data_IF_988234996215
#
_entry.id   IF_988234996215
#
_cell.length_a   1.000
_cell.length_b   1.000
_cell.length_c   1.000
_cell.angle_alpha   90.00
_cell.angle_beta   90.00
_cell.angle_gamma   90.00
#
_symmetry.space_group_name_H-M   'P 1'
#
loop_
_entity.id
_entity.type
_entity.pdbx_description
1 polymer ?
#
# COMPACT_ATOMS: atom_id res chain seq x y z
N UNK A 1 -54.05 -21.46 11.97
CA UNK A 1 -52.65 -20.72 12.11
C UNK A 1 -52.17 -21.69 12.43
N UNK A 2 -51.13 -21.45 11.58
CA UNK A 2 -49.73 -22.36 11.80
C UNK A 2 -49.01 -22.40 12.97
N UNK A 3 -48.28 -23.74 13.04
CA UNK A 3 -47.33 -23.75 14.56
C UNK A 3 -46.05 -23.89 14.00
N UNK A 4 -45.38 -22.41 14.32
CA UNK A 4 -44.05 -22.48 14.20
C UNK A 4 -42.95 -23.12 14.56
N UNK A 5 -43.00 -24.52 13.76
CA UNK A 5 -41.92 -25.54 14.27
C UNK A 5 -40.32 -24.85 14.32
N UNK A 6 -40.70 -24.56 15.80
CA UNK A 6 -39.09 -24.27 16.42
C UNK A 6 -37.91 -26.02 16.33
N UNK A 7 -37.23 -26.51 15.61
CA UNK A 7 -36.75 -27.56 15.49
C UNK A 7 -35.92 -27.32 16.21
N UNK A 8 -35.69 -28.60 17.42
CA UNK A 8 -34.88 -28.35 18.69
C UNK A 8 -33.75 -28.24 18.25
N UNK A 9 -33.09 -27.58 18.90
CA UNK A 9 -31.16 -27.49 18.31
C UNK A 9 -30.36 -28.86 19.24
N UNK A 10 -29.87 -28.97 18.57
CA UNK A 10 -28.85 -30.05 19.13
C UNK A 10 -28.32 -30.13 20.13
N UNK A 11 -27.71 -30.09 21.47
CA UNK A 11 -27.24 -30.10 22.12
C UNK A 11 -25.46 -30.24 21.96
N UNK A 12 -25.60 -31.12 20.26
CA UNK A 12 -24.24 -31.11 20.19
C UNK A 12 -23.82 -29.71 20.08
N UNK A 13 -24.35 -28.38 19.41
CA UNK A 13 -23.73 -27.24 18.79
C UNK A 13 -23.46 -26.42 19.80
N UNK A 14 -24.08 -27.04 21.70
CA UNK A 14 -23.57 -25.74 22.26
C UNK A 14 -22.07 -26.19 22.71
N UNK A 15 -22.52 -27.21 23.14
CA UNK A 15 -21.06 -27.99 23.53
C UNK A 15 -19.80 -27.71 22.51
N UNK A 16 -19.55 -27.21 22.09
CA UNK A 16 -18.39 -26.78 20.89
C UNK A 16 -18.51 -25.25 20.25
N UNK A 17 -19.50 -24.59 20.73
CA UNK A 17 -19.25 -22.81 20.62
C UNK A 17 -18.70 -22.32 21.83
N UNK A 18 -19.27 -22.80 22.99
CA UNK A 18 -18.52 -22.51 24.60
C UNK A 18 -16.97 -22.85 24.83
N UNK A 19 -17.02 -23.67 24.46
CA UNK A 19 -15.19 -24.23 24.68
C UNK A 19 -14.44 -23.28 23.48
N UNK A 20 -14.91 -23.00 22.11
CA UNK A 20 -14.19 -22.40 21.08
C UNK A 20 -13.95 -21.34 21.06
N UNK A 21 -14.97 -20.06 21.94
CA UNK A 21 -14.78 -18.95 22.44
C UNK A 21 -14.01 -19.06 23.26
N UNK A 22 -13.62 -20.09 24.65
CA UNK A 22 -12.89 -19.94 25.47
C UNK A 22 -11.53 -20.32 25.52
N UNK A 23 -11.28 -20.88 24.23
CA UNK A 23 -9.86 -21.18 23.40
C UNK A 23 -9.25 -19.89 23.00
N UNK A 24 -10.58 -19.32 22.10
CA UNK A 24 -9.98 -17.94 21.94
C UNK A 24 -9.52 -17.03 22.48
N UNK A 25 -10.30 -16.66 23.82
CA UNK A 25 -9.65 -15.86 24.89
C UNK A 25 -8.72 -16.20 25.76
N UNK A 26 -8.47 -17.68 26.27
CA UNK A 26 -7.14 -18.10 26.73
C UNK A 26 -5.72 -17.63 25.53
N UNK A 27 -5.78 -17.74 24.28
CA UNK A 27 -4.87 -18.04 23.42
C UNK A 27 -4.69 -16.54 22.48
N UNK A 28 -3.66 -15.63 23.35
CA UNK A 28 -3.51 -14.63 22.89
C UNK A 28 -1.57 -14.62 22.23
N UNK A 29 -1.62 -14.82 20.73
CA UNK A 29 -0.36 -14.82 20.11
C UNK A 29 -0.22 -13.74 19.68
N UNK A 30 1.26 -13.19 19.30
CA UNK A 30 1.77 -12.17 18.56
C UNK A 30 1.82 -11.02 18.56
N UNK A 31 1.71 -9.93 17.87
CA UNK A 31 1.61 -8.69 18.36
C UNK A 31 0.28 -7.76 18.40
N UNK A 32 -0.19 -8.23 19.41
CA UNK A 32 -1.90 -7.81 19.74
C UNK A 32 -1.33 -6.62 20.72
N UNK A 33 -0.35 -6.39 21.21
CA UNK A 33 -0.60 -5.44 22.86
C UNK A 33 -0.72 -4.15 22.04
N UNK A 34 -1.08 -3.15 22.62
CA UNK A 34 -0.86 -1.93 22.17
C UNK A 34 -1.69 -2.00 20.08
N UNK A 35 -2.49 -2.72 20.13
CA UNK A 35 -3.33 -2.65 19.06
C UNK A 35 -4.74 -2.47 19.24
N UNK A 36 -5.11 -1.33 18.29
CA UNK A 36 -6.08 -0.83 18.47
C UNK A 36 -7.48 -1.60 17.74
N UNK A 37 -7.38 -2.15 16.78
CA UNK A 37 -8.31 -3.03 16.17
C UNK A 37 -8.49 -4.16 16.74
N UNK A 38 -7.15 -4.72 17.22
CA UNK A 38 -7.46 -6.06 17.82
C UNK A 38 -8.77 -5.67 19.66
N UNK A 39 -7.79 -5.11 19.70
CA UNK A 39 -8.98 -4.48 21.53
C UNK A 39 -10.20 -4.85 20.87
N UNK A 40 -10.52 -3.47 19.61
CA UNK A 40 -12.08 -3.58 19.18
C UNK A 40 -12.56 -4.79 19.63
N UNK A 41 -11.74 -5.47 18.35
CA UNK A 41 -12.28 -7.11 18.37
C UNK A 41 -12.20 -8.39 19.40
N UNK A 42 -11.57 -7.66 20.39
CA UNK A 42 -11.84 -8.79 21.55
C UNK A 42 -12.43 -8.63 22.56
N UNK A 43 -12.82 -7.38 22.62
CA UNK A 43 -13.69 -6.69 23.62
C UNK A 43 -15.29 -6.96 22.75
N UNK A 44 -15.15 -7.18 21.36
CA UNK A 44 -16.67 -7.52 21.22
C UNK A 44 -16.86 -8.88 21.01
N UNK A 45 -15.84 -9.41 20.98
CA UNK A 45 -16.03 -11.65 21.31
C UNK A 45 -16.20 -11.48 22.97
N UNK A 46 -15.60 -10.82 24.09
CA UNK A 46 -15.78 -10.81 25.39
C UNK A 46 -17.56 -10.45 25.63
N UNK A 47 -18.01 -9.14 25.11
CA UNK A 47 -18.90 -9.64 25.23
C UNK A 47 -20.31 -10.08 24.89
N UNK A 48 -19.99 -10.49 23.57
CA UNK A 48 -20.66 -11.92 22.94
C UNK A 48 -20.74 -12.46 23.88
N UNK A 49 -19.41 -13.29 24.67
CA UNK A 49 -19.26 -14.81 25.51
C UNK A 49 -20.61 -14.47 26.39
N UNK A 50 -20.52 -13.49 27.17
CA UNK A 50 -21.22 -13.35 28.26
C UNK A 50 -23.05 -12.75 28.22
N UNK A 51 -23.28 -12.17 26.93
CA UNK A 51 -24.65 -11.93 26.49
C UNK A 51 -25.65 -13.24 26.29
N UNK A 52 -26.60 -12.98 26.81
CA UNK A 52 -27.87 -13.58 26.10
C UNK A 52 -28.43 -14.15 25.00
N UNK A 53 -27.20 -13.74 23.65
CA UNK A 53 -27.57 -14.10 22.54
C UNK A 53 -27.34 -15.20 22.05
N UNK A 54 -28.39 -15.56 20.80
CA UNK A 54 -28.60 -17.14 20.35
C UNK A 54 -27.23 -18.04 20.59
N UNK A 55 -26.83 -18.66 20.26
CA UNK A 55 -25.62 -19.77 20.09
C UNK A 55 -25.09 -19.57 18.34
N UNK A 56 -26.23 -19.51 17.53
CA UNK A 56 -25.53 -19.26 16.33
C UNK A 56 -24.76 -17.98 16.07
N UNK A 57 -25.45 -17.31 16.38
CA UNK A 57 -24.64 -15.10 16.80
C UNK A 57 -23.47 -15.62 17.40
N UNK A 58 -23.12 -16.15 18.70
CA UNK A 58 -22.00 -16.03 19.66
C UNK A 58 -20.89 -16.88 18.51
N UNK A 59 -21.26 -18.21 17.58
CA UNK A 59 -20.62 -18.94 16.98
C UNK A 59 -20.14 -17.98 15.52
N UNK A 60 -21.01 -17.27 15.15
CA UNK A 60 -20.80 -16.22 13.55
C UNK A 60 -19.87 -15.33 14.24
N UNK A 61 -19.84 -14.61 15.53
CA UNK A 61 -18.62 -14.01 16.43
C UNK A 61 -17.43 -14.15 16.30
N UNK A 62 -17.31 -15.57 16.90
CA UNK A 62 -16.49 -16.45 17.28
C UNK A 62 -15.45 -16.35 16.02
N UNK A 63 -16.66 -17.11 14.46
CA UNK A 63 -16.10 -17.40 13.33
C UNK A 63 -15.16 -16.00 12.69
N UNK A 64 -15.65 -14.97 13.11
CA UNK A 64 -15.88 -13.24 12.38
C UNK A 64 -14.18 -13.21 13.56
N UNK A 65 -14.00 -13.42 14.49
CA UNK A 65 -12.74 -12.86 15.15
C UNK A 65 -11.58 -13.82 14.55
N UNK A 66 -11.97 -14.83 15.02
CA UNK A 66 -10.58 -15.92 14.49
C UNK A 66 -10.43 -16.39 13.13
N UNK A 67 -10.95 -15.44 11.63
CA UNK A 67 -10.06 -15.10 10.39
C UNK A 67 -9.71 -13.78 10.70
N UNK A 68 -10.04 -12.57 10.93
CA UNK A 68 -9.42 -11.18 11.48
C UNK A 68 -8.39 -11.59 12.44
N UNK A 69 -8.09 -12.37 13.51
CA UNK A 69 -6.87 -13.33 14.12
C UNK A 69 -6.12 -13.73 13.02
N UNK A 70 -6.62 -14.47 12.29
CA UNK A 70 -5.79 -15.72 11.49
C UNK A 70 -4.88 -14.73 10.52
N UNK A 71 -5.94 -14.06 9.44
CA UNK A 71 -5.16 -12.61 9.33
C UNK A 71 -3.90 -12.12 9.55
N UNK A 72 -4.53 -11.47 10.84
CA UNK A 72 -3.56 -10.60 11.54
C UNK A 72 -2.20 -11.53 11.68
N UNK A 73 -2.10 -12.46 11.85
CA UNK A 73 -0.86 -13.39 12.87
C UNK A 73 -0.19 -13.99 11.44
N UNK A 74 -0.95 -13.89 10.11
CA UNK A 74 -0.77 -14.46 8.95
C UNK A 74 0.63 -12.83 8.15
N UNK A 75 -0.18 -12.26 8.30
CA UNK A 75 0.56 -10.55 7.92
C UNK A 75 1.43 -10.61 9.05
N UNK A 76 1.63 -10.98 10.19
CA UNK A 76 3.18 -10.57 11.06
C UNK A 76 3.82 -11.90 10.88
N UNK A 77 3.81 -12.80 10.61
CA UNK A 77 5.03 -13.66 10.14
C UNK A 77 5.47 -13.02 8.48
N UNK A 78 4.58 -12.46 7.59
CA UNK A 78 5.00 -12.27 6.61
C UNK A 78 6.38 -10.97 6.92
N UNK A 79 5.97 -10.23 7.92
CA UNK A 79 6.89 -9.34 8.30
C UNK A 79 7.94 -9.64 8.64
N UNK A 80 7.81 -10.46 9.67
CA UNK A 80 8.90 -11.44 10.44
C UNK A 80 10.12 -11.97 9.17
N UNK A 81 9.17 -12.75 7.91
CA UNK A 81 10.11 -13.13 7.16
C UNK A 81 11.22 -12.56 6.42
N UNK A 82 10.34 -10.97 5.87
CA UNK A 82 10.71 -10.16 5.23
C UNK A 82 11.98 -9.13 6.16
N UNK A 83 11.60 -9.22 7.26
CA UNK A 83 12.89 -8.39 8.18
C UNK A 83 13.91 -9.32 8.19
N UNK A 84 13.60 -10.42 8.33
CA UNK A 84 14.69 -11.31 8.39
C UNK A 84 15.76 -11.34 7.21
N UNK A 85 15.21 -11.53 5.53
CA UNK A 85 15.39 -11.26 4.82
C UNK A 85 16.32 -9.86 4.29
N UNK A 86 15.88 -9.15 5.02
CA UNK A 86 16.42 -7.65 4.61
C UNK A 86 17.60 -7.74 5.56
N UNK A 87 17.27 -8.45 6.72
CA UNK A 87 18.49 -8.11 7.82
C UNK A 87 19.79 -9.08 7.47
N UNK A 88 19.75 -10.13 6.14
CA UNK A 88 20.73 -11.32 5.80
C UNK A 88 20.93 -10.52 4.44
N UNK A 89 20.18 -9.41 3.55
CA UNK A 89 20.58 -8.59 2.82
C UNK A 89 21.53 -7.17 3.06
N UNK A 90 21.60 -7.03 4.59
CA UNK A 90 22.19 -5.75 4.93
C UNK A 90 23.53 -6.24 5.21
N UNK A 91 23.48 -8.06 6.17
CA UNK A 91 24.78 -8.06 6.27
C UNK A 91 25.77 -8.51 5.35
N UNK A 92 25.04 -8.58 4.42
CA UNK A 92 26.01 -8.97 3.07
C UNK A 92 26.77 -7.51 2.21
N UNK A 93 26.21 -6.81 2.27
CA UNK A 93 26.87 -5.34 1.59
C UNK A 93 27.85 -4.37 1.91
N UNK A 94 28.48 -3.66 2.19
CA UNK A 94 29.54 -2.82 2.61
C UNK A 94 29.15 -2.14 3.08
N UNK A 95 29.36 -1.59 4.31
CA UNK A 95 29.29 -0.45 5.26
C UNK A 95 28.36 0.95 4.57
N UNK A 96 28.86 1.30 3.66
CA UNK A 96 28.36 2.54 3.22
C UNK A 96 27.81 2.48 1.78
N UNK A 97 27.22 0.89 1.35
CA UNK A 97 26.94 1.19 0.61
C UNK A 97 25.22 1.49 0.33
N UNK A 98 24.88 1.56 -1.15
CA UNK A 98 23.20 3.06 -0.99
C UNK A 98 22.32 2.04 -0.37
N UNK A 99 22.37 0.92 -0.58
CA UNK A 99 21.46 -0.22 -0.29
C UNK A 99 20.92 -0.25 1.32
N UNK A 100 22.41 0.29 1.87
CA UNK A 100 21.74 0.04 3.68
C UNK A 100 21.18 0.81 4.39
N UNK A 101 20.60 2.30 3.73
CA UNK A 101 19.73 3.04 3.77
C UNK A 101 18.27 2.57 3.65
N UNK A 102 18.39 2.05 2.44
CA UNK A 102 17.04 1.12 1.67
C UNK A 102 16.46 0.59 2.70
N UNK A 103 17.39 -0.87 3.48
CA UNK A 103 17.21 -1.86 3.88
C UNK A 103 16.83 -1.43 5.48
N UNK A 104 17.46 -0.92 5.92
CA UNK A 104 17.35 -0.35 6.59
C UNK A 104 15.93 0.80 7.23
N UNK A 105 15.59 1.21 6.43
CA UNK A 105 14.41 2.09 6.68
C UNK A 105 12.90 0.75 6.16
N UNK A 106 13.50 0.23 5.63
CA UNK A 106 11.97 -1.17 5.20
C UNK A 106 12.54 -1.94 6.62
N UNK A 107 13.25 -2.19 7.11
CA UNK A 107 13.18 -2.88 8.78
C UNK A 107 12.29 -1.86 9.63
N UNK A 108 12.66 -0.93 9.56
CA UNK A 108 12.22 0.67 10.22
C UNK A 108 10.53 0.21 10.43
N UNK A 109 10.41 0.52 9.10
CA UNK A 109 8.96 0.31 8.41
C UNK A 109 7.62 -0.97 9.18
N UNK A 110 8.56 -1.85 8.59
CA UNK A 110 7.96 -3.21 9.05
C UNK A 110 8.12 -3.31 10.96
N UNK A 111 9.27 -3.02 11.67
CA UNK A 111 8.70 -3.41 13.04
C UNK A 111 7.81 -2.50 13.36
N UNK A 112 7.47 -1.19 12.75
CA UNK A 112 6.29 -0.22 13.08
C UNK A 112 5.16 -0.60 13.32
N UNK A 113 4.94 -1.54 12.07
CA UNK A 113 3.68 -1.82 11.92
C UNK A 113 3.15 -3.29 12.55
N UNK A 114 3.48 -3.68 13.30
CA UNK A 114 3.49 -4.98 14.33
C UNK A 114 2.06 -5.10 14.99
N UNK A 115 1.93 -3.63 15.58
CA UNK A 115 0.84 -3.33 16.35
C UNK A 115 -0.52 -2.36 15.96
N UNK A 116 0.04 -2.49 14.46
CA UNK A 116 -1.08 -1.43 13.83
C UNK A 116 -1.73 -2.45 13.24
N UNK A 117 -3.32 -1.94 12.34
CA UNK A 117 -4.43 -2.50 11.78
C UNK A 117 -3.99 -3.57 10.73
N UNK A 118 -4.91 -4.56 10.44
CA UNK A 118 -4.21 -5.22 9.36
C UNK A 118 -4.36 -4.81 8.01
N UNK A 119 -5.25 -3.79 7.90
CA UNK A 119 -5.21 -2.71 6.54
C UNK A 119 -3.34 -2.37 6.28
N UNK A 120 -2.85 -1.44 7.30
CA UNK A 120 -1.67 -1.11 7.39
C UNK A 120 -0.66 -2.37 7.64
N UNK A 121 -0.49 -3.07 7.97
CA UNK A 121 0.28 -4.02 7.84
C UNK A 121 0.18 -4.83 6.46
N UNK A 122 -0.72 -4.98 6.40
CA UNK A 122 -1.21 -5.49 4.23
C UNK A 122 -0.24 -4.35 3.54
N UNK A 123 -0.62 -2.98 3.80
CA UNK A 123 0.28 -2.35 2.80
C UNK A 123 1.35 -1.97 2.99
N UNK A 124 2.40 -2.27 4.32
CA UNK A 124 3.61 -2.06 4.75
C UNK A 124 4.28 -3.43 4.19
N UNK A 125 3.70 -4.60 4.27
CA UNK A 125 4.24 -6.06 3.53
C UNK A 125 4.74 -5.81 2.53
N UNK A 126 3.51 -4.95 1.81
CA UNK A 126 3.17 -4.76 0.23
C UNK A 126 4.64 -4.10 -0.01
N UNK A 127 4.48 -2.65 0.46
CA UNK A 127 5.69 -1.92 0.07
C UNK A 127 7.13 -2.51 0.22
N UNK A 128 7.25 -3.17 1.26
CA UNK A 128 8.26 -3.80 1.54
C UNK A 128 8.99 -4.91 0.92
N UNK A 129 8.16 -5.40 0.04
CA UNK A 129 8.95 -6.66 -0.62
C UNK A 129 9.54 -6.20 -1.89
N UNK A 130 10.35 -5.18 -2.50
CA UNK A 130 10.66 -4.45 -2.64
C UNK A 130 12.33 -4.83 -2.80
N UNK A 131 12.76 -5.55 -3.88
CA UNK A 131 14.56 -5.80 -3.36
C UNK A 131 15.45 -3.95 -3.61
N UNK A 132 16.28 -3.93 -3.37
CA UNK A 132 16.93 -2.60 -3.42
C UNK A 132 17.12 -2.64 -4.75
N UNK A 133 16.93 -1.07 -5.34
CA UNK A 133 17.19 -0.76 -6.93
C UNK A 133 18.49 -0.63 -7.33
N UNK A 134 19.59 -0.72 -6.13
CA UNK A 134 21.20 -0.74 -6.45
C UNK A 134 21.49 -1.96 -6.51
N UNK A 135 21.05 -3.21 -6.35
CA UNK A 135 21.86 -4.33 -6.59
C UNK A 135 22.13 -4.67 -8.00
N UNK A 136 23.41 -5.04 -8.28
CA UNK A 136 23.60 -5.41 -9.42
C UNK A 136 22.90 -6.75 -10.19
N UNK A 137 22.42 -7.37 -9.08
CA UNK A 137 21.43 -8.67 -9.77
C UNK A 137 19.73 -7.71 -10.46
N UNK A 138 19.27 -6.97 -9.53
CA UNK A 138 18.24 -6.04 -9.81
C UNK A 138 18.45 -5.24 -11.23
N UNK A 139 19.46 -4.52 -11.32
CA UNK A 139 20.09 -3.93 -12.64
C UNK A 139 20.36 -5.03 -13.59
N UNK A 140 20.93 -5.66 -13.91
CA UNK A 140 21.24 -6.97 -15.23
C UNK A 140 19.31 -7.28 -14.93
N UNK A 141 19.04 -7.98 -14.46
CA UNK A 141 17.31 -7.87 -14.89
C UNK A 141 16.24 -7.55 -15.01
N UNK A 142 16.62 -5.76 -14.54
CA UNK A 142 16.20 -4.77 -15.35
C UNK A 142 15.99 -4.63 -16.90
N UNK A 143 17.98 -4.94 -17.11
CA UNK A 143 18.38 -4.39 -18.56
C UNK A 143 18.24 -6.35 -19.26
N UNK A 144 17.52 -7.32 -18.56
CA UNK A 144 17.37 -8.20 -19.35
C UNK A 144 15.68 -7.65 -20.33
N UNK A 145 14.90 -7.62 -19.10
CA UNK A 145 13.66 -6.89 -19.37
C UNK A 145 13.27 -6.38 -20.60
N UNK A 146 14.14 -5.65 -20.94
CA UNK A 146 14.28 -4.27 -21.98
C UNK A 146 15.04 -5.23 -23.43
N UNK A 147 15.44 -6.23 -23.19
CA UNK A 147 16.00 -7.22 -24.43
C UNK A 147 14.99 -7.99 -24.92
N UNK A 148 14.31 -9.12 -23.80
CA UNK A 148 13.17 -10.24 -24.51
C UNK A 148 11.61 -9.36 -24.89
N UNK A 149 11.65 -8.08 -24.70
CA UNK A 149 10.35 -8.20 -25.86
C UNK A 149 9.95 -8.19 -27.05
N UNK A 150 10.92 -9.32 -27.71
CA UNK A 150 11.57 -9.35 -28.89
C UNK A 150 10.72 -11.13 -29.77
N UNK A 151 10.76 -11.72 -28.51
CA UNK A 151 10.88 -13.19 -28.70
C UNK A 151 9.38 -13.69 -28.11
N UNK A 152 8.73 -13.98 -28.56
CA UNK A 152 7.31 -15.14 -27.56
C UNK A 152 7.38 -16.33 -28.44
N UNK A 153 8.20 -17.25 -27.31
CA UNK A 153 7.87 -19.13 -27.40
C UNK A 153 6.57 -19.36 -26.52
N UNK A 154 5.85 -20.29 -26.86
CA UNK A 154 4.94 -20.58 -26.26
C UNK A 154 5.71 -22.41 -25.02
N UNK A 155 5.08 -22.14 -24.36
CA UNK A 155 5.41 -23.66 -23.37
C UNK A 155 4.15 -23.73 -22.63
N UNK A 156 3.47 -24.70 -22.89
CA UNK A 156 1.87 -25.39 -22.65
C UNK A 156 2.60 -26.20 -21.10
N UNK A 157 2.24 -26.01 -20.18
CA UNK A 157 2.44 -26.81 -18.90
C UNK A 157 0.86 -27.39 -18.59
N UNK A 158 0.80 -28.78 -18.41
CA UNK A 158 -0.22 -29.54 -18.25
C UNK A 158 -0.96 -29.16 -17.01
N UNK A 159 -2.39 -28.98 -17.02
CA UNK A 159 -3.18 -28.89 -15.98
C UNK A 159 -3.45 -30.07 -14.83
N UNK A 160 -3.91 -29.82 -13.34
CA UNK A 160 -4.37 -29.85 -12.36
C UNK A 160 -5.57 -29.15 -11.97
N UNK A 161 -6.84 -29.13 -12.41
CA UNK A 161 -7.94 -28.80 -12.49
C UNK A 161 -8.40 -28.02 -11.56
N UNK A 162 -8.60 -28.61 -10.58
CA UNK A 162 -9.40 -28.45 -9.15
C UNK A 162 -8.73 -27.05 -8.25
N UNK A 163 -7.05 -27.37 -8.07
CA UNK A 163 -6.90 -26.34 -7.53
C UNK A 163 -6.32 -24.72 -8.34
N UNK A 164 -6.08 -25.15 -9.70
CA UNK A 164 -6.31 -23.95 -10.93
C UNK A 164 -7.49 -23.14 -10.36
N UNK A 165 -8.63 -24.01 -10.55
CA UNK A 165 -9.91 -22.89 -10.70
C UNK A 165 -9.84 -22.06 -9.24
N UNK A 166 -9.41 -22.06 -7.93
CA UNK A 166 -9.49 -21.26 -6.82
C UNK A 166 -8.43 -20.47 -7.18
N UNK A 167 -7.32 -20.56 -7.12
CA UNK A 167 -6.49 -19.74 -7.89
C UNK A 167 -6.66 -18.77 -8.40
N UNK A 168 -7.06 -18.94 -9.98
CA UNK A 168 -7.64 -18.02 -10.18
C UNK A 168 -8.44 -17.19 -10.08
N UNK A 169 -9.75 -17.79 -9.56
CA UNK A 169 -10.55 -17.01 -9.14
C UNK A 169 -10.20 -16.30 -7.73
N UNK A 170 -9.11 -16.30 -7.04
CA UNK A 170 -8.45 -15.18 -6.02
C UNK A 170 -7.75 -13.99 -7.11
N UNK A 171 -7.22 -14.26 -7.81
CA UNK A 171 -5.98 -13.79 -9.11
C UNK A 171 -7.16 -12.53 -9.42
N UNK A 172 -8.02 -13.39 -10.17
CA UNK A 172 -9.27 -12.42 -10.38
C UNK A 172 -9.93 -10.89 -9.39
N UNK A 173 -10.65 -11.51 -8.35
CA UNK A 173 -10.85 -10.96 -7.63
C UNK A 173 -10.04 -9.68 -7.03
N UNK A 174 -8.74 -9.80 -6.76
CA UNK A 174 -7.45 -8.87 -6.66
C UNK A 174 -7.46 -7.96 -8.02
N UNK A 175 -7.46 -8.29 -9.41
CA UNK A 175 -7.65 -7.57 -10.25
C UNK A 175 -8.71 -6.69 -10.01
N UNK A 176 -9.78 -7.39 -9.92
CA UNK A 176 -10.99 -6.52 -9.80
C UNK A 176 -10.91 -5.47 -8.71
N UNK A 177 -10.50 -5.63 -7.66
CA UNK A 177 -10.28 -4.69 -6.44
C UNK A 177 -9.60 -3.42 -6.67
N UNK A 178 -8.55 -3.59 -7.78
CA UNK A 178 -7.99 -2.73 -8.93
C UNK A 178 -8.57 -2.14 -9.71
N UNK A 179 -9.27 -2.92 -10.21
CA UNK A 179 -10.35 -2.15 -11.41
C UNK A 179 -11.35 -1.07 -10.63
N UNK A 180 -11.71 -1.33 -9.62
CA UNK A 180 -12.82 -0.44 -8.73
C UNK A 180 -12.05 0.51 -7.79
N UNK A 181 -10.60 0.70 -7.33
CA UNK A 181 -9.80 1.35 -6.47
C UNK A 181 -10.20 2.44 -7.49
N UNK A 182 -10.80 3.57 -6.69
CA UNK A 182 -10.37 5.23 -7.10
C UNK A 182 -9.83 5.72 -6.37
N UNK A 183 -8.79 5.87 -6.41
CA UNK A 183 -7.45 5.93 -5.51
C UNK A 183 -6.38 7.25 -6.09
N UNK A 184 -6.67 8.21 -5.73
CA UNK A 184 -5.40 9.54 -6.77
C UNK A 184 -6.22 9.99 -7.45
N UNK A 185 -5.41 10.82 -8.04
CA UNK A 185 -5.78 11.71 -9.46
C UNK A 185 -6.05 10.49 -10.85
N UNK A 186 -6.65 9.14 -11.04
CA UNK A 186 -6.42 8.94 -12.19
C UNK A 186 -7.88 9.19 -12.93
N UNK A 187 -8.33 9.90 -12.45
CA UNK A 187 -9.53 10.49 -14.09
C UNK A 187 -9.00 11.22 -14.58
N UNK A 188 -9.05 11.75 -15.95
CA UNK A 188 -8.30 12.19 -16.72
C UNK A 188 -6.88 11.72 -17.04
N UNK A 189 -6.32 10.96 -16.46
CA UNK A 189 -5.23 10.34 -16.78
C UNK A 189 -4.69 9.46 -17.86
N UNK A 190 -3.77 9.49 -19.13
CA UNK A 190 -4.46 8.65 -20.27
C UNK A 190 -3.38 7.09 -20.50
N UNK A 191 -2.30 7.36 -19.47
CA UNK A 191 -1.25 6.67 -18.81
C UNK A 191 -2.23 5.43 -17.99
N UNK A 192 -2.72 5.83 -16.73
CA UNK A 192 -3.47 4.66 -16.15
C UNK A 192 -4.86 4.53 -16.73
N UNK A 193 -5.10 4.89 -18.16
CA UNK A 193 -6.64 4.47 -18.56
C UNK A 193 -5.76 3.34 -19.45
N UNK A 194 -4.92 3.43 -20.23
CA UNK A 194 -3.97 2.49 -21.11
C UNK A 194 -3.62 1.07 -20.08
N UNK A 195 -2.83 1.41 -18.93
CA UNK A 195 -2.57 0.26 -18.09
C UNK A 195 -3.72 -0.28 -17.35
N UNK A 196 -4.97 0.24 -16.96
CA UNK A 196 -6.07 -0.06 -16.29
C UNK A 196 -6.83 -1.61 -17.70
N UNK A 197 -6.53 -0.76 -18.94
CA UNK A 197 -7.32 -1.83 -20.08
C UNK A 197 -6.40 -2.30 -20.43
N UNK A 198 -4.73 -2.34 -20.35
CA UNK A 198 -4.65 -3.51 -20.47
C UNK A 198 -5.01 -5.14 -19.61
N UNK A 199 -4.88 -4.85 -18.19
CA UNK A 199 -5.49 -5.07 -17.32
C UNK A 199 -6.52 -5.83 -17.19
N UNK A 200 -7.71 -5.00 -18.02
CA UNK A 200 -9.31 -5.50 -17.88
C UNK A 200 -9.14 -6.37 -19.42
N UNK A 201 -8.50 -6.16 -20.33
CA UNK A 201 -7.96 -7.04 -21.23
C UNK A 201 -7.85 -8.23 -21.01
N UNK A 202 -6.40 -8.44 -20.25
CA UNK A 202 -5.73 -9.58 -19.75
C UNK A 202 -6.85 -10.44 -18.75
N UNK A 203 -8.15 -10.00 -18.12
CA UNK A 203 -8.70 -10.51 -17.25
C UNK A 203 -9.97 -11.48 -18.09
N UNK A 204 -10.12 -10.65 -19.77
CA UNK A 204 -11.52 -11.23 -20.36
C UNK A 204 -10.37 -12.66 -21.28
N UNK A 205 -9.40 -12.39 -21.74
CA UNK A 205 -8.58 -12.96 -22.87
C UNK A 205 -8.01 -14.69 -22.55
N UNK A 206 -8.70 -14.92 -21.62
CA UNK A 206 -8.29 -16.40 -21.48
C UNK A 206 -6.67 -16.94 -21.03
N UNK A 207 -5.82 -15.86 -20.78
CA UNK A 207 -4.55 -15.50 -20.34
C UNK A 207 -4.28 -16.64 -18.71
N UNK A 208 -3.38 -17.42 -18.85
CA UNK A 208 -2.86 -18.02 -18.16
C UNK A 208 -3.02 -17.82 -16.72
N UNK A 209 -3.07 -18.35 -15.59
CA UNK A 209 -2.93 -17.81 -14.05
C UNK A 209 -1.27 -16.99 -14.12
N UNK A 210 -0.06 -17.17 -14.26
CA UNK A 210 1.01 -16.84 -14.26
C UNK A 210 1.47 -15.17 -14.96
N UNK A 211 0.27 -15.41 -16.33
CA UNK A 211 0.33 -14.33 -17.11
C UNK A 211 -0.69 -13.08 -16.11
N UNK A 212 -1.97 -13.49 -15.91
CA UNK A 212 -2.41 -12.34 -15.26
C UNK A 212 -2.30 -12.38 -13.57
N UNK A 213 -1.14 -12.97 -13.09
CA UNK A 213 -0.51 -12.34 -12.11
C UNK A 213 0.66 -11.34 -12.40
N UNK A 214 1.31 -11.74 -13.22
CA UNK A 214 2.30 -10.51 -14.24
C UNK A 214 1.89 -9.16 -13.94
N UNK A 215 0.76 -9.14 -14.89
CA UNK A 215 -0.05 -8.13 -15.65
C UNK A 215 -0.27 -7.07 -14.75
N UNK A 216 -1.17 -8.03 -13.22
CA UNK A 216 -1.57 -7.52 -12.11
C UNK A 216 -0.32 -6.44 -11.33
N UNK A 217 0.65 -7.15 -10.80
CA UNK A 217 2.05 -6.80 -10.22
C UNK A 217 2.79 -5.60 -11.37
N UNK A 218 2.94 -5.58 -12.49
CA UNK A 218 3.11 -4.67 -13.41
C UNK A 218 2.20 -3.28 -13.18
N UNK A 219 0.82 -3.50 -13.50
CA UNK A 219 -0.41 -2.55 -12.79
C UNK A 219 0.15 -2.06 -11.72
N UNK A 220 0.34 -2.97 -10.33
CA UNK A 220 0.43 -2.43 -9.21
C UNK A 220 1.38 -1.40 -9.15
N UNK A 221 2.95 -2.28 -9.69
CA UNK A 221 3.87 -0.83 -9.44
C UNK A 221 3.81 -0.17 -10.34
N UNK A 222 3.21 0.35 -11.76
CA UNK A 222 3.04 1.52 -12.09
C UNK A 222 1.94 2.62 -11.07
N UNK A 223 0.81 1.46 -10.57
CA UNK A 223 -0.11 2.48 -10.07
C UNK A 223 0.64 2.89 -8.76
N UNK A 224 1.43 2.18 -7.97
CA UNK A 224 2.26 2.42 -6.68
C UNK A 224 3.04 4.11 -6.82
N UNK A 225 3.91 4.00 -8.03
CA UNK A 225 4.52 4.70 -8.48
C UNK A 225 4.02 6.19 -8.86
N UNK A 226 2.69 6.11 -9.30
CA UNK A 226 1.81 7.11 -9.65
C UNK A 226 1.46 8.04 -8.36
N UNK A 227 1.06 7.36 -6.88
CA UNK A 227 0.58 7.52 -6.05
C UNK A 227 1.34 8.30 -5.29
N UNK A 228 2.86 7.46 -5.20
CA UNK A 228 3.60 7.93 -4.75
C UNK A 228 4.08 9.46 -5.01
N UNK A 229 3.87 9.44 -6.38
CA UNK A 229 4.13 10.94 -7.08
C UNK A 229 3.18 12.23 -6.53
N UNK A 230 2.01 11.92 -6.50
CA UNK A 230 1.25 12.58 -6.09
C UNK A 230 1.30 13.09 -4.68
N UNK A 231 1.67 11.94 -3.62
CA UNK A 231 1.71 12.36 -2.82
C UNK A 231 2.80 13.38 -2.12
N UNK A 232 3.91 13.21 -3.40
CA UNK A 232 5.24 14.24 -3.00
C UNK A 232 4.95 15.30 -3.50
N UNK A 233 3.78 15.45 -4.56
CA UNK A 233 3.38 16.67 -5.11
C UNK A 233 2.13 17.56 -4.13
N UNK A 234 1.50 16.90 -3.67
CA UNK A 234 1.03 17.39 -2.36
C UNK A 234 2.20 17.92 -0.95
N UNK A 235 2.80 17.09 -0.81
CA UNK A 235 3.38 17.71 0.37
C UNK A 235 4.50 18.89 -0.26
N UNK A 236 5.33 19.26 -1.82
CA UNK A 236 5.88 20.04 -1.57
C UNK A 236 4.77 21.60 -2.15
N UNK A 237 3.65 20.98 -2.39
CA UNK A 237 2.69 22.26 -2.53
C UNK A 237 2.28 22.48 -1.28
N UNK A 238 2.24 21.57 -0.59
CA UNK A 238 1.93 22.42 1.60
C UNK A 238 3.34 23.29 1.66
N UNK A 239 4.57 22.78 1.53
CA UNK A 239 5.65 23.40 1.94
C UNK A 239 5.69 25.04 1.43
N UNK A 240 5.13 25.16 0.14
CA UNK A 240 5.15 26.37 -0.75
C UNK A 240 4.19 26.89 0.07
N UNK A 241 3.23 26.23 0.31
CA UNK A 241 1.89 27.16 1.17
C UNK A 241 2.74 27.86 2.55
N UNK A 242 3.55 27.12 2.83
CA UNK A 242 4.10 27.53 4.34
C UNK A 242 5.05 28.56 3.77
N UNK A 243 5.71 28.54 2.76
CA UNK A 243 7.25 29.29 2.61
C UNK A 243 6.18 30.67 2.46
N UNK A 244 5.31 30.70 1.42
CA UNK A 244 4.30 32.06 0.99
C UNK A 244 4.29 32.93 2.43
N UNK A 245 3.47 32.02 3.85
CA UNK A 245 2.77 32.58 4.43
C UNK A 245 3.93 33.39 5.42
N UNK A 246 5.60 32.58 5.39
CA UNK A 246 5.92 33.55 5.98
C UNK A 246 6.85 33.96 5.42
N UNK A 247 6.22 34.96 4.36
CA UNK A 247 7.27 36.15 3.52
C UNK A 247 6.72 37.63 3.77
N UNK A 248 7.43 38.53 4.44
CA UNK A 248 6.92 40.05 4.14
C UNK A 248 6.49 40.07 3.05
N UNK A 249 5.19 40.80 2.84
CA UNK A 249 4.63 41.44 1.57
C UNK A 249 5.42 43.25 1.13
N UNK A 250 5.90 43.40 0.23
CA UNK A 250 6.07 42.37 -1.32
C UNK A 250 7.21 41.61 -1.29
N UNK A 251 7.46 40.07 -1.63
CA UNK A 251 8.24 39.47 -2.02
C UNK A 251 8.59 38.84 -3.21
N UNK A 252 10.19 38.73 -4.09
CA UNK A 252 10.10 38.47 -5.37
C UNK A 252 9.75 37.02 -5.05
N UNK A 253 9.88 36.19 -4.04
CA UNK A 253 9.67 34.62 -3.77
C UNK A 253 8.15 34.67 -4.35
N UNK A 254 7.60 35.27 -3.98
CA UNK A 254 6.06 35.23 -3.99
C UNK A 254 6.01 34.63 -5.41
N UNK A 255 6.19 35.47 -6.94
CA UNK A 255 5.97 34.68 -7.97
C UNK A 255 6.72 33.97 -8.01
N UNK A 256 8.15 33.62 -7.47
CA UNK A 256 8.90 32.18 -8.07
C UNK A 256 7.88 30.90 -7.42
N UNK A 257 7.11 31.19 -5.93
CA UNK A 257 6.56 29.68 -5.63
C UNK A 257 5.18 29.56 -6.28
N UNK A 258 4.00 30.60 -6.39
CA UNK A 258 3.32 31.10 -7.18
C UNK A 258 3.34 30.14 -8.69
N UNK A 259 4.73 30.22 -9.41
CA UNK A 259 5.13 29.07 -10.23
C UNK A 259 5.20 27.87 -10.19
N UNK A 260 5.97 27.40 -9.40
CA UNK A 260 5.98 26.56 -8.96
C UNK A 260 4.66 25.76 -8.71
N UNK A 261 3.14 26.24 -7.80
CA UNK A 261 2.56 25.67 -7.36
C UNK A 261 1.77 25.20 -8.47
N UNK A 262 1.52 26.26 -9.52
CA UNK A 262 0.69 26.37 -11.05
C UNK A 262 1.51 25.02 -11.96
N UNK A 263 2.58 24.87 -11.43
CA UNK A 263 3.55 23.79 -12.36
C UNK A 263 3.07 22.41 -11.40
N UNK A 264 2.64 22.19 -10.53
CA UNK A 264 2.91 21.05 -9.97
C UNK A 264 1.21 20.50 -9.13
N UNK A 265 0.17 21.31 -9.66
CA UNK A 265 -1.09 21.79 -9.41
C UNK A 265 -1.45 20.66 -11.46
N UNK A 266 -1.20 20.99 -12.30
CA UNK A 266 -1.55 20.81 -13.32
C UNK A 266 -0.61 19.64 -13.78
N UNK A 267 -0.01 18.66 -12.92
CA UNK A 267 0.65 17.37 -13.06
C UNK A 267 0.12 16.18 -12.92
N UNK A 268 -1.13 16.50 -12.17
CA UNK A 268 -1.46 15.13 -11.30
C UNK A 268 -1.90 13.88 -12.54
N UNK A 269 -2.21 14.74 -13.88
CA UNK A 269 -2.82 13.41 -14.50
C UNK A 269 -2.42 13.49 -15.77
N UNK A 270 -0.82 14.19 -15.64
CA UNK A 270 0.33 13.44 -16.72
C UNK A 270 0.92 12.11 -16.42
N UNK A 271 2.01 11.58 -17.06
CA UNK A 271 2.26 10.44 -17.04
C UNK A 271 3.22 10.73 -15.31
N UNK A 272 3.84 9.32 -15.17
CA UNK A 272 4.86 8.94 -13.85
C UNK A 272 6.10 9.92 -14.48
N UNK A 273 6.61 9.78 -15.54
CA UNK A 273 7.80 10.13 -16.08
C UNK A 273 7.32 12.12 -16.25
N UNK A 274 6.86 12.75 -16.62
CA UNK A 274 6.37 13.91 -16.79
C UNK A 274 6.47 14.49 -15.64
N UNK A 275 5.26 13.91 -14.11
CA UNK A 275 5.22 14.24 -12.66
C UNK A 275 6.91 14.03 -12.73
N UNK A 276 7.87 13.00 -12.34
CA UNK A 276 9.06 12.88 -12.23
C UNK A 276 9.84 14.37 -12.38
N UNK A 277 9.74 14.59 -14.01
CA UNK A 277 10.84 15.87 -14.52
C UNK A 277 10.16 16.94 -13.57
N UNK A 278 8.94 17.60 -13.69
CA UNK A 278 8.15 18.86 -13.08
C UNK A 278 8.83 18.51 -11.37
N UNK A 279 8.50 17.36 -10.74
CA UNK A 279 8.58 18.00 -9.33
C UNK A 279 9.83 17.81 -9.25
N UNK A 280 10.68 17.36 -9.52
CA UNK A 280 12.56 17.52 -9.70
C UNK A 280 12.68 19.30 -10.19
N UNK A 281 12.03 19.61 -11.03
CA UNK A 281 12.27 20.93 -11.19
C UNK A 281 11.84 22.11 -10.30
N UNK A 282 10.77 21.85 -9.55
CA UNK A 282 10.19 22.69 -8.38
C UNK A 282 10.24 22.13 -6.92
N UNK A 283 11.27 21.32 -6.98
CA UNK A 283 12.08 20.80 -5.65
C UNK A 283 12.76 21.89 -5.21
N UNK A 284 13.38 23.27 -5.72
CA UNK A 284 14.16 23.79 -5.42
C UNK A 284 13.43 25.20 -4.17
N UNK A 285 14.07 25.79 -3.38
CA UNK A 285 13.86 26.54 -2.67
C UNK A 285 13.77 27.70 -3.56
N UNK A 286 13.37 29.04 -2.95
CA UNK A 286 13.34 30.50 -3.83
C UNK A 286 15.28 30.82 -3.68
N UNK A 287 15.52 31.59 -4.54
CA UNK A 287 16.93 31.67 -4.62
C UNK A 287 16.88 32.85 -4.06
N UNK A 288 15.81 33.79 -3.97
CA UNK A 288 15.92 35.24 -3.43
C UNK A 288 15.85 35.17 -1.69
N UNK A 289 16.51 34.16 -0.66
CA UNK A 289 15.64 34.20 0.35
C UNK A 289 17.02 34.23 1.37
N UNK A 290 18.35 34.38 0.50
CA UNK A 290 19.43 34.78 1.28
C UNK A 290 19.90 36.15 1.02
N UNK A 291 19.40 37.00 0.12
CA UNK A 291 19.83 38.25 0.28
C UNK A 291 19.39 39.43 1.19
N UNK A 292 20.69 39.34 2.16
CA UNK A 292 20.11 40.66 3.25
C UNK A 292 20.39 41.34 2.68
N UNK A 293 20.23 42.17 1.61
CA UNK A 293 20.64 43.39 0.90
C UNK A 293 19.33 44.26 0.77
N UNK A 294 18.22 43.04 0.13
CA UNK A 294 17.23 43.54 -0.91
C UNK A 294 16.00 44.01 0.20
N UNK A 295 16.16 44.07 1.62
CA UNK A 295 15.15 45.05 2.48
C UNK A 295 15.04 46.45 2.25
N UNK A 296 16.34 47.12 1.61
CA UNK A 296 16.33 48.83 1.87
C UNK A 296 15.64 49.18 0.30
N UNK A 297 14.14 49.06 -0.02
CA UNK A 297 13.38 49.75 -0.89
C UNK A 297 13.44 51.75 -0.20
N UNK A 298 14.98 51.67 -0.30
CA UNK A 298 15.00 53.45 -0.17
C UNK A 298 14.31 54.67 -1.39
N UNK A 299 13.34 54.94 -0.78
CA UNK A 299 13.06 55.78 -2.00
C UNK A 299 14.06 57.48 -1.01
N UNK A 300 15.10 57.73 -1.82
CA UNK A 300 15.81 58.66 -2.01
C UNK A 300 15.30 59.66 -2.84
N UNK A 301 14.11 60.32 -2.04
CA UNK A 301 13.55 62.09 -2.71
C UNK A 301 14.51 62.67 -3.24
N UNK A 302 14.75 63.34 -3.98
CA UNK A 302 15.39 64.47 -4.74
C UNK A 302 15.22 65.60 -3.87
N UNK A 303 15.90 66.16 -3.66
CA UNK A 303 16.40 67.62 -3.46
C UNK A 303 17.15 68.65 -4.56
#
# INVERSE_FOLDING_TARGET
MEYSSHKPRTLKDEKYALPKLDALVKVQFGHYKDNPEYADHFIELGLFRHSEKPLPVKVLIADKFQAYNNLRLDLEQLMEARVSEVNFEMKRLPSNHKCMRFYLKQKLELERAYTRTNEVKLNVVRKNTIPCPFEPSVQRAMQIIHKSNSSRSHVQIHNNGSKNYRVRKVIIAKIDAQINSKLGHYEGNKEYSEKLSELIIAKKSGKSNIELLYLHAKFQEYNSQRLDLEEKIDDRLSDINFEVEALAKPHKCLKFYSHQSWALKNVYQRENSVKKKILRANSVKCPYECDPHNQNGTTITPQ
#
